data_IF_635052898619
#
_entry.id   IF_635052898619
#
_cell.length_a   1.000
_cell.length_b   1.000
_cell.length_c   1.000
_cell.angle_alpha   90.00
_cell.angle_beta   90.00
_cell.angle_gamma   90.00
#
_symmetry.space_group_name_H-M   'P 1'
#
loop_
_entity.id
_entity.type
_entity.pdbx_description
1 polymer ?
#
# COMPACT_ATOMS: atom_id res chain seq x y z
N UNK A 1 3.49 -31.53 -1.43
CA UNK A 1 3.27 -30.32 -0.09
C UNK A 1 4.44 -29.83 0.27
N UNK A 2 4.05 -28.79 0.32
CA UNK A 2 5.12 -27.60 1.15
C UNK A 2 5.51 -28.05 2.54
N UNK A 3 6.74 -28.11 3.05
CA UNK A 3 7.00 -28.52 4.10
C UNK A 3 6.57 -27.06 4.92
N UNK A 4 6.02 -27.59 5.98
CA UNK A 4 5.47 -26.62 7.41
C UNK A 4 6.61 -25.72 7.91
N UNK A 5 7.21 -26.10 8.08
CA UNK A 5 8.35 -25.53 8.66
C UNK A 5 10.18 -25.96 8.01
N UNK A 6 10.63 -24.58 7.61
CA UNK A 6 12.40 -24.79 6.85
C UNK A 6 13.11 -24.50 8.04
N UNK A 7 14.45 -24.81 7.99
CA UNK A 7 15.51 -24.48 8.88
C UNK A 7 16.00 -23.12 7.80
N UNK A 8 17.13 -22.54 8.01
CA UNK A 8 18.04 -21.58 7.09
C UNK A 8 19.02 -21.67 8.27
N UNK A 9 20.33 -22.23 7.78
CA UNK A 9 21.36 -21.90 8.73
C UNK A 9 22.25 -20.46 7.79
N UNK A 10 22.15 -19.47 8.54
CA UNK A 10 23.21 -18.50 8.11
C UNK A 10 24.44 -18.34 8.70
N UNK A 11 25.65 -18.55 8.24
CA UNK A 11 27.20 -18.34 8.40
C UNK A 11 27.48 -17.02 7.87
N UNK A 12 28.10 -16.41 8.93
CA UNK A 12 28.61 -15.16 9.19
C UNK A 12 29.66 -14.72 9.92
N UNK A 13 31.10 -13.51 9.47
CA UNK A 13 31.93 -13.05 10.60
C UNK A 13 31.05 -12.67 11.56
N UNK A 14 31.64 -12.49 12.79
CA UNK A 14 31.31 -11.58 14.11
C UNK A 14 32.57 -11.24 15.31
N UNK A 15 32.95 -10.00 15.10
CA UNK A 15 33.60 -10.10 15.92
C UNK A 15 33.39 -10.17 17.66
N UNK A 16 34.35 -10.87 18.24
CA UNK A 16 34.62 -11.37 19.48
C UNK A 16 34.87 -10.14 20.39
N UNK A 17 34.88 -10.41 21.86
CA UNK A 17 35.20 -9.36 22.82
C UNK A 17 36.73 -8.90 22.84
N UNK A 18 37.25 -10.07 21.79
CA UNK A 18 38.63 -9.93 21.84
C UNK A 18 39.39 -8.71 20.84
N UNK A 19 38.10 -8.48 20.07
CA UNK A 19 38.61 -7.38 18.30
C UNK A 19 38.41 -8.93 16.99
N UNK A 20 38.60 -10.31 17.71
CA UNK A 20 39.05 -11.35 16.52
C UNK A 20 37.81 -11.29 15.92
N UNK A 21 37.60 -12.26 14.41
CA UNK A 21 36.48 -12.68 13.29
C UNK A 21 36.68 -13.85 13.38
N UNK A 22 35.54 -14.03 13.86
CA UNK A 22 34.59 -15.36 14.53
C UNK A 22 33.81 -15.99 13.95
N UNK A 23 33.87 -16.89 13.11
CA UNK A 23 32.57 -17.69 12.18
C UNK A 23 31.42 -18.41 13.27
N UNK A 24 30.30 -17.54 12.52
CA UNK A 24 29.11 -17.84 13.68
C UNK A 24 28.30 -18.58 12.73
N UNK A 25 27.51 -19.73 13.14
CA UNK A 25 26.67 -19.96 12.04
C UNK A 25 25.17 -19.99 13.36
N UNK A 26 24.48 -19.62 12.84
CA UNK A 26 22.81 -19.71 13.49
C UNK A 26 22.02 -20.14 12.72
N UNK A 27 20.95 -20.53 13.34
CA UNK A 27 19.80 -21.77 12.85
C UNK A 27 18.85 -20.99 13.11
N UNK A 28 17.68 -20.59 11.96
CA UNK A 28 16.49 -20.08 12.13
C UNK A 28 15.45 -21.02 11.37
N UNK A 29 14.57 -20.89 12.51
CA UNK A 29 13.20 -22.05 11.95
C UNK A 29 12.11 -21.06 11.48
N UNK A 30 11.85 -21.04 10.61
CA UNK A 30 10.82 -20.07 9.58
C UNK A 30 10.00 -21.17 9.52
N UNK A 31 8.30 -20.64 9.82
CA UNK A 31 7.29 -21.59 10.25
C UNK A 31 6.34 -21.16 8.83
N UNK A 32 5.70 -21.50 8.22
CA UNK A 32 4.47 -21.15 7.08
C UNK A 32 3.33 -20.75 8.09
N UNK A 33 3.34 -19.31 8.45
CA UNK A 33 2.10 -18.50 8.81
C UNK A 33 0.38 -19.44 9.04
N UNK A 34 0.48 -20.22 7.45
CA UNK A 34 -0.42 -20.11 7.49
C UNK A 34 -0.80 -22.20 7.15
N UNK A 35 -0.03 -22.68 7.76
CA UNK A 35 0.33 -23.92 7.92
C UNK A 35 -1.29 -24.24 9.01
N UNK A 36 -1.72 -25.59 8.35
CA UNK A 36 -3.27 -26.19 9.31
C UNK A 36 -2.56 -26.90 10.58
N UNK A 37 -2.43 -26.29 11.50
CA UNK A 37 -3.06 -27.27 12.81
C UNK A 37 -3.97 -27.54 12.94
N UNK A 38 -3.16 -29.15 13.20
CA UNK A 38 -4.44 -30.40 13.97
C UNK A 38 -4.14 -30.34 14.98
N UNK A 39 -5.07 -29.44 15.96
CA UNK A 39 -5.25 -29.67 17.22
C UNK A 39 -6.16 -28.23 17.60
N UNK A 40 -6.80 -28.61 18.04
CA UNK A 40 -7.87 -27.83 19.55
C UNK A 40 -8.28 -26.25 18.57
N UNK A 41 -9.19 -25.80 17.62
CA UNK A 41 -9.32 -24.61 17.36
C UNK A 41 -10.21 -24.11 18.46
N UNK A 42 -9.60 -23.10 19.18
CA UNK A 42 -10.51 -22.37 20.06
C UNK A 42 -11.05 -21.59 18.99
N UNK A 43 -12.32 -20.96 19.55
CA UNK A 43 -13.56 -20.73 18.67
C UNK A 43 -13.54 -19.57 18.12
N UNK A 44 -12.27 -18.39 18.44
CA UNK A 44 -12.11 -17.35 17.81
C UNK A 44 -11.19 -16.79 17.15
N UNK A 45 -10.72 -17.57 15.98
CA UNK A 45 -9.24 -17.42 14.73
C UNK A 45 -10.08 -18.08 13.63
N UNK A 46 -11.54 -17.80 13.45
CA UNK A 46 -11.85 -17.74 12.34
C UNK A 46 -10.94 -16.97 11.45
N UNK A 47 -9.78 -16.48 10.69
CA UNK A 47 -9.24 -16.07 9.81
C UNK A 47 -10.04 -16.49 8.50
N UNK A 48 -10.83 -15.56 8.12
CA UNK A 48 -11.31 -15.72 6.78
C UNK A 48 -10.46 -15.59 5.63
N UNK A 49 -10.29 -16.87 5.07
CA UNK A 49 -9.28 -16.79 3.98
C UNK A 49 -9.87 -15.54 3.21
N UNK A 50 -9.33 -14.99 3.20
CA UNK A 50 -9.27 -13.86 1.65
C UNK A 50 -9.70 -14.36 0.58
N UNK A 51 -10.45 -14.45 -0.41
CA UNK A 51 -11.68 -14.78 -1.43
C UNK A 51 -11.45 -13.96 -2.56
N UNK A 52 -10.47 -13.39 -2.00
CA UNK A 52 -10.14 -11.95 -2.97
C UNK A 52 -9.14 -11.17 -3.02
N UNK A 53 -8.39 -10.29 -4.47
CA UNK A 53 -7.04 -10.10 -3.71
C UNK A 53 -7.25 -8.60 -3.30
N UNK A 54 -6.85 -8.70 -2.09
CA UNK A 54 -7.48 -7.25 -0.97
C UNK A 54 -6.53 -6.22 -1.43
N UNK A 55 -7.10 -4.94 -2.15
CA UNK A 55 -6.44 -3.75 -1.90
C UNK A 55 -6.52 -2.99 -1.12
N UNK A 56 -5.35 -2.15 -0.43
CA UNK A 56 -6.10 -0.60 0.55
C UNK A 56 -5.66 0.74 -0.15
N UNK A 57 -6.38 1.64 -0.55
CA UNK A 57 -6.52 2.65 -0.90
C UNK A 57 -6.47 3.94 -0.21
N UNK A 58 -5.34 4.51 0.06
CA UNK A 58 -5.54 5.96 0.53
C UNK A 58 -5.11 7.18 0.03
N UNK A 59 -5.89 7.95 0.36
CA UNK A 59 -5.91 9.06 0.17
C UNK A 59 -6.02 10.26 1.19
N UNK A 60 -4.87 11.49 1.38
CA UNK A 60 -5.46 11.75 2.74
C UNK A 60 -5.19 13.98 2.25
N UNK A 61 -6.39 14.27 2.51
CA UNK A 61 -6.54 16.05 1.61
C UNK A 61 -5.38 16.57 1.64
N UNK A 62 -4.18 16.70 3.00
CA UNK A 62 -3.26 17.05 3.41
C UNK A 62 -2.16 16.76 2.65
N UNK A 63 -1.92 15.82 1.91
CA UNK A 63 -1.02 15.38 1.74
C UNK A 63 -0.89 14.41 0.20
N UNK A 64 -2.27 14.78 -0.36
CA UNK A 64 -2.40 14.06 -1.57
C UNK A 64 -1.40 14.80 -2.47
N UNK A 65 -1.54 16.09 -3.01
CA UNK A 65 -1.28 16.62 -4.13
C UNK A 65 0.39 15.99 -4.00
N UNK A 66 1.05 16.25 -2.33
CA UNK A 66 2.52 16.10 -2.73
C UNK A 66 2.96 14.18 -2.72
N UNK A 67 2.03 13.30 -2.62
CA UNK A 67 2.44 12.12 -2.10
C UNK A 67 1.39 11.34 -3.41
N UNK A 68 0.25 11.48 -3.97
CA UNK A 68 -0.70 10.88 -5.00
C UNK A 68 -1.49 10.45 -4.10
N UNK A 69 -2.57 9.53 -4.73
CA UNK A 69 -3.14 8.12 -4.15
C UNK A 69 -1.89 6.65 -3.75
N UNK A 70 -2.54 6.40 -2.59
CA UNK A 70 -1.41 5.08 -2.65
C UNK A 70 -2.41 3.76 -2.84
N UNK A 71 -1.77 2.89 -3.17
CA UNK A 71 -2.41 1.93 -3.51
C UNK A 71 -2.08 0.79 -3.13
N UNK A 72 -1.96 0.03 -1.96
CA UNK A 72 -1.42 -1.51 -1.40
C UNK A 72 -2.02 -2.50 -1.68
N UNK A 73 -1.53 -3.43 -2.36
CA UNK A 73 -1.78 -4.57 -1.85
C UNK A 73 -1.16 -5.63 -1.13
N UNK A 74 -2.36 -6.34 -0.56
CA UNK A 74 -1.82 -7.66 0.68
C UNK A 74 -0.88 -8.28 0.42
N UNK A 75 -0.84 -9.09 -1.11
CA UNK A 75 -0.03 -10.05 -1.51
C UNK A 75 0.91 -9.20 -2.77
N UNK A 76 1.64 -10.00 -3.13
CA UNK A 76 2.10 -9.54 -4.57
C UNK A 76 1.35 -9.95 -6.20
N UNK A 77 1.36 -9.05 -6.91
CA UNK A 77 0.15 -9.12 -7.93
C UNK A 77 1.03 -10.14 -9.05
N UNK A 78 0.62 -10.60 -9.80
CA UNK A 78 1.40 -11.43 -10.77
C UNK A 78 0.42 -11.29 -12.27
N UNK A 79 -0.88 -10.46 -12.31
CA UNK A 79 -1.70 -9.53 -13.10
C UNK A 79 -2.11 -8.89 -12.78
N UNK A 80 -1.91 -7.73 -14.04
CA UNK A 80 -1.79 -5.59 -13.46
C UNK A 80 -2.56 -4.99 -15.23
N UNK A 81 -3.46 -4.48 -14.72
CA UNK A 81 -4.20 -3.59 -15.50
C UNK A 81 -4.40 -1.86 -14.77
N UNK A 82 -2.89 -1.48 -14.28
CA UNK A 82 -3.09 -0.23 -14.37
C UNK A 82 -3.83 0.88 -15.17
N UNK A 83 -3.52 0.61 -16.42
CA UNK A 83 -4.61 1.13 -17.47
C UNK A 83 -6.07 1.60 -17.40
N UNK A 84 -6.68 0.55 -16.66
CA UNK A 84 -8.11 0.30 -16.39
C UNK A 84 -8.45 1.41 -15.24
N UNK A 85 -7.67 1.94 -14.05
CA UNK A 85 -7.71 3.06 -13.48
C UNK A 85 -8.96 3.76 -13.74
N UNK A 86 -9.82 4.23 -13.18
CA UNK A 86 -10.70 5.34 -13.64
C UNK A 86 -10.41 6.46 -12.42
N UNK A 87 -9.39 7.30 -12.64
CA UNK A 87 -9.44 8.88 -12.18
C UNK A 87 -10.25 9.97 -12.48
N UNK A 88 -11.26 10.79 -11.69
CA UNK A 88 -11.99 11.53 -11.88
C UNK A 88 -12.35 12.38 -10.50
N UNK A 89 -12.59 13.94 -11.00
CA UNK A 89 -12.66 14.51 -10.51
C UNK A 89 -14.15 15.24 -10.27
N UNK A 90 -14.91 15.98 -9.39
CA UNK A 90 -15.91 17.00 -9.37
C UNK A 90 -15.80 18.50 -9.01
N UNK A 91 -15.97 19.35 -10.07
CA UNK A 91 -15.73 20.78 -9.70
C UNK A 91 -16.87 21.19 -8.40
N UNK A 92 -16.68 22.40 -8.08
CA UNK A 92 -17.70 22.95 -7.53
C UNK A 92 -18.66 23.11 -7.88
N UNK A 93 -19.37 23.07 -9.23
CA UNK A 93 -20.65 23.03 -9.94
C UNK A 93 -21.41 21.55 -9.92
N UNK A 94 -20.08 20.48 -9.57
CA UNK A 94 -21.15 19.22 -9.22
C UNK A 94 -20.61 18.75 -11.12
N UNK A 95 -19.89 19.14 -11.69
CA UNK A 95 -19.43 18.84 -13.01
C UNK A 95 -18.37 17.76 -13.06
N UNK A 96 -18.92 16.33 -13.09
CA UNK A 96 -17.50 15.23 -13.70
C UNK A 96 -16.65 15.18 -14.91
N UNK A 97 -15.25 15.27 -14.06
CA UNK A 97 -14.39 15.48 -14.97
C UNK A 97 -13.57 14.22 -15.25
N UNK A 98 -13.13 13.31 -16.35
CA UNK A 98 -11.88 12.50 -16.41
C UNK A 98 -10.77 12.88 -16.16
N UNK A 99 -10.02 12.73 -15.13
CA UNK A 99 -8.22 13.47 -15.26
C UNK A 99 -7.22 11.88 -15.85
N UNK A 100 -6.12 12.82 -16.01
CA UNK A 100 -5.23 12.16 -16.20
C UNK A 100 -4.44 11.70 -14.81
N UNK A 101 -3.83 10.53 -14.88
CA UNK A 101 -2.76 10.33 -13.81
C UNK A 101 -1.84 9.59 -14.31
N UNK A 102 -0.53 9.37 -13.38
CA UNK A 102 0.95 8.53 -14.14
C UNK A 102 0.61 7.29 -12.44
N UNK A 103 1.55 6.08 -12.74
CA UNK A 103 1.79 5.26 -11.73
C UNK A 103 3.28 5.24 -11.79
N UNK A 104 3.55 5.30 -10.27
CA UNK A 104 4.87 4.62 -10.12
C UNK A 104 5.21 3.59 -8.86
N UNK A 105 5.75 2.66 -8.88
CA UNK A 105 5.81 1.57 -7.76
C UNK A 105 6.76 2.30 -6.92
N UNK A 106 6.78 1.78 -5.51
CA UNK A 106 7.37 2.13 -4.73
C UNK A 106 8.84 1.54 -4.28
N UNK A 107 10.00 2.29 -4.25
CA UNK A 107 11.28 1.08 -4.60
C UNK A 107 11.24 0.64 -2.99
N UNK A 108 10.71 1.14 -1.97
CA UNK A 108 11.05 0.18 -0.82
C UNK A 108 9.87 -0.81 -0.27
N UNK A 109 8.67 -0.45 -1.13
CA UNK A 109 7.66 -1.65 -0.78
C UNK A 109 6.77 -2.12 -2.07
N UNK A 110 7.26 -2.67 -2.86
CA UNK A 110 6.92 -3.40 -4.31
C UNK A 110 5.37 -3.79 -4.06
N UNK A 111 4.87 -3.55 -3.23
CA UNK A 111 3.29 -4.00 -3.48
C UNK A 111 2.30 -2.85 -2.83
N UNK A 112 3.20 -1.68 -2.82
CA UNK A 112 2.66 -0.57 -3.00
C UNK A 112 3.28 0.45 -4.06
N UNK A 113 2.06 1.00 -5.13
CA UNK A 113 1.73 2.08 -6.24
C UNK A 113 1.32 3.25 -5.20
N UNK A 114 1.82 4.04 -6.39
CA UNK A 114 1.31 5.71 -6.12
C UNK A 114 0.66 6.04 -7.32
N UNK A 115 0.01 6.57 -7.35
CA UNK A 115 -1.15 6.95 -8.36
C UNK A 115 -0.82 8.57 -8.61
N UNK A 116 -0.63 9.72 -9.13
CA UNK A 116 -0.32 10.72 -9.21
C UNK A 116 -1.43 11.48 -10.33
N UNK A 117 -1.97 11.97 -9.95
CA UNK A 117 -2.95 13.07 -11.13
C UNK A 117 -1.66 14.18 -11.97
N UNK A 118 -2.02 13.92 -13.32
CA UNK A 118 -0.73 14.99 -14.37
C UNK A 118 -1.13 15.84 -14.13
N UNK A 119 -2.38 16.32 -13.51
CA UNK A 119 -3.07 18.15 -13.75
C UNK A 119 -3.35 18.08 -11.78
N UNK A 120 -2.60 19.39 -11.62
CA UNK A 120 -2.86 20.11 -10.39
C UNK A 120 -3.93 19.84 -9.48
N UNK A 121 -4.03 19.33 -8.13
CA UNK A 121 -5.19 19.82 -7.94
C UNK A 121 -5.25 20.74 -7.04
N UNK A 122 -6.94 21.42 -7.64
CA UNK A 122 -7.54 22.34 -7.18
C UNK A 122 -8.18 22.19 -5.53
N UNK A 123 -8.16 23.61 -5.18
CA UNK A 123 -9.00 23.62 -3.74
C UNK A 123 -10.42 23.82 -4.36
N UNK A 124 -11.02 22.76 -3.15
CA UNK A 124 -12.60 22.51 -2.89
C UNK A 124 -13.11 21.87 -4.33
N UNK A 125 -12.19 20.70 -4.24
CA UNK A 125 -12.84 19.84 -5.65
C UNK A 125 -12.79 18.34 -4.68
N UNK A 126 -13.57 17.58 -5.49
CA UNK A 126 -13.59 16.62 -4.93
C UNK A 126 -13.14 15.28 -5.71
N UNK A 127 -11.68 14.75 -5.49
CA UNK A 127 -11.44 13.82 -6.34
C UNK A 127 -11.89 12.10 -5.96
N UNK A 128 -11.59 10.99 -7.02
CA UNK A 128 -12.04 9.91 -7.16
C UNK A 128 -10.79 8.85 -7.62
N UNK A 129 -10.73 8.16 -7.01
CA UNK A 129 -9.72 7.21 -8.16
C UNK A 129 -10.73 6.02 -7.88
N UNK A 130 -11.17 5.28 -8.75
CA UNK A 130 -11.41 3.52 -8.39
C UNK A 130 -10.69 2.47 -9.42
N UNK A 131 -10.88 1.63 -8.31
CA UNK A 131 -9.92 -0.13 -9.27
C UNK A 131 -11.44 -0.65 -9.30
N UNK A 132 -11.66 -1.11 -10.78
CA UNK A 132 -12.28 -1.62 -11.54
C UNK A 132 -12.57 -2.96 -10.75
N UNK A 133 -13.05 -3.94 -10.90
CA UNK A 133 -13.45 -5.25 -10.74
C UNK A 133 -12.80 -6.19 -11.36
N UNK A 134 -11.78 -6.89 -10.87
CA UNK A 134 -10.87 -7.96 -11.68
C UNK A 134 -9.55 -7.52 -13.05
N UNK A 135 -9.33 -6.79 -12.37
CA UNK A 135 -8.13 -5.87 -12.94
C UNK A 135 -6.98 -5.93 -12.42
N UNK A 136 -6.55 -6.86 -11.01
CA UNK A 136 -5.82 -7.25 -10.64
C UNK A 136 -5.37 -9.04 -9.72
N UNK A 137 -4.50 -9.30 -10.14
CA UNK A 137 -4.36 -10.95 -10.17
C UNK A 137 -3.27 -11.08 -9.05
N UNK A 138 -3.60 -11.37 -7.70
CA UNK A 138 -2.65 -12.15 -6.57
C UNK A 138 -1.88 -13.11 -7.33
N UNK A 139 -0.91 -13.17 -5.93
CA UNK A 139 -0.05 -14.63 -6.11
C UNK A 139 -0.69 -16.01 -5.75
N UNK A 140 -1.83 -15.48 -5.22
CA UNK A 140 -2.38 -16.77 -4.73
C UNK A 140 -4.07 -17.08 -5.86
N UNK A 141 -3.96 -16.37 -6.98
CA UNK A 141 -4.81 -16.62 -8.36
C UNK A 141 -6.20 -15.74 -7.99
N UNK A 142 -6.44 -14.93 -6.59
CA UNK A 142 -7.74 -14.28 -6.20
C UNK A 142 -7.39 -12.47 -7.42
N UNK A 143 -8.37 -12.55 -8.00
CA UNK A 143 -8.48 -11.29 -8.27
C UNK A 143 -9.63 -10.13 -7.39
N UNK A 144 -8.98 -8.77 -7.72
CA UNK A 144 -9.37 -7.61 -6.76
C UNK A 144 -11.06 -8.00 -7.10
N UNK A 145 -11.89 -7.19 -5.91
CA UNK A 145 -13.15 -6.44 -6.05
C UNK A 145 -13.38 -4.87 -6.60
N UNK A 146 -14.04 -4.72 -6.91
CA UNK A 146 -14.23 -2.95 -7.16
C UNK A 146 -13.81 -2.00 -5.79
N UNK A 147 -13.02 -1.26 -5.96
CA UNK A 147 -12.63 -0.40 -4.77
C UNK A 147 -12.66 1.07 -5.21
N UNK A 148 -13.00 2.31 -4.61
CA UNK A 148 -12.89 3.74 -5.04
C UNK A 148 -12.41 4.37 -3.29
N UNK A 149 -11.30 5.07 -3.68
CA UNK A 149 -11.24 6.07 -2.75
C UNK A 149 -11.39 7.51 -3.18
N UNK A 150 -12.43 8.21 -2.50
CA UNK A 150 -12.35 9.59 -1.96
C UNK A 150 -11.63 10.46 -1.75
N UNK A 151 -11.28 11.89 -2.11
CA UNK A 151 -10.62 12.56 -1.27
C UNK A 151 -11.50 14.02 -1.52
N UNK A 152 -11.86 14.94 -0.51
CA UNK A 152 -12.08 16.45 -0.85
C UNK A 152 -11.20 17.33 -0.37
N UNK A 153 -10.86 18.19 -0.61
CA UNK A 153 -9.88 19.42 -0.72
C UNK A 153 -10.49 20.51 -0.38
N UNK A 154 -10.69 21.04 0.77
CA UNK A 154 -10.34 21.87 1.58
C UNK A 154 -10.72 23.26 0.06
N UNK A 155 -11.40 24.10 0.62
CA UNK A 155 -11.80 25.52 0.10
C UNK A 155 -10.51 26.24 0.75
N UNK A 156 -10.30 27.32 -0.21
CA UNK A 156 -8.82 27.97 -0.28
C UNK A 156 -9.70 29.16 1.63
N UNK A 157 -10.66 29.85 1.78
CA UNK A 157 -11.51 30.17 2.79
C UNK A 157 -11.18 29.66 3.87
N UNK A 158 -10.90 28.18 4.19
CA UNK A 158 -10.41 27.53 5.02
C UNK A 158 -9.10 26.97 5.49
N UNK A 159 -8.29 27.76 4.39
CA UNK A 159 -7.00 27.59 5.14
C UNK A 159 -6.66 28.92 5.59
N UNK A 160 -5.97 28.85 6.80
CA UNK A 160 -5.21 29.91 7.64
C UNK A 160 -3.94 30.09 7.28
N UNK A 161 -2.85 30.76 7.03
CA UNK A 161 -1.74 31.31 6.90
C UNK A 161 -1.43 31.81 7.98
N UNK A 162 -0.48 30.57 8.35
CA UNK A 162 0.44 31.26 9.28
C UNK A 162 2.00 31.96 9.06
N UNK A 163 2.11 32.92 9.28
CA UNK A 163 3.46 34.05 9.21
C UNK A 163 4.00 33.66 10.17
N UNK A 164 5.59 33.08 9.92
CA UNK A 164 6.46 33.19 11.67
C UNK A 164 7.17 33.90 10.72
N UNK A 165 7.17 35.09 11.79
CA UNK A 165 8.73 35.68 11.90
C UNK A 165 9.34 36.07 13.07
N UNK A 166 10.62 35.30 12.29
CA UNK A 166 11.38 35.33 13.39
C UNK A 166 12.95 36.40 13.11
N UNK A 167 12.41 37.10 14.73
CA UNK A 167 13.27 38.27 14.95
C UNK A 167 14.27 37.51 15.51
N UNK A 168 15.77 37.64 14.91
CA UNK A 168 16.63 37.67 15.63
C UNK A 168 17.19 38.58 16.51
N UNK A 169 16.99 38.47 17.92
CA UNK A 169 17.67 39.11 19.38
C UNK A 169 18.74 38.60 19.54
#
# INVERSE_FOLDING_TARGET
>A
PQPDTMFLNVRYMKTDTLGMLNLFTDEFKLINPNRKVLGKSSRKDIKHEDTTAVITMTAQPETVEQYGFTMEFKYPIVEEAFDSLTFRYLNPRQEEVIGKYTVEQDTLNLRKYIIRPTEALLPGYEYFLKVPHRKFKDINGYYNDSTEVKVSLPKDDKLSLMRLELTNV
#
